data_IF_071750266850
#
_entry.id   IF_071750266850
#
_cell.length_a   1.000
_cell.length_b   1.000
_cell.length_c   1.000
_cell.angle_alpha   90.00
_cell.angle_beta   90.00
_cell.angle_gamma   90.00
#
_symmetry.space_group_name_H-M   'P 1'
#
loop_
_entity.id
_entity.type
_entity.pdbx_description
1 polymer ?
#
# COMPACT_ATOMS: atom_id res chain seq x y z
N UNK A 1 -15.72 51.24 47.18
CA UNK A 1 -16.07 50.51 45.68
C UNK A 1 -14.79 50.90 45.04
N UNK A 2 -13.40 50.39 45.12
CA UNK A 2 -12.20 50.90 44.26
C UNK A 2 -11.55 48.94 43.85
N UNK A 3 -11.82 48.40 45.27
CA UNK A 3 -11.10 46.65 45.02
C UNK A 3 -11.53 45.47 44.00
N UNK A 4 -12.71 45.75 43.12
CA UNK A 4 -13.34 44.66 42.61
C UNK A 4 -12.91 45.14 41.12
N UNK A 5 -12.43 45.86 40.72
CA UNK A 5 -11.94 46.15 39.19
C UNK A 5 -10.73 45.72 38.64
N UNK A 6 -9.79 45.47 39.75
CA UNK A 6 -8.55 44.97 39.51
C UNK A 6 -8.44 43.16 39.12
N UNK A 7 -9.19 42.62 39.72
CA UNK A 7 -8.72 40.91 39.68
C UNK A 7 -9.19 40.85 38.62
N UNK A 8 -10.20 41.11 37.77
CA UNK A 8 -11.25 40.61 36.78
C UNK A 8 -10.06 41.15 35.31
N UNK A 9 -9.24 41.78 35.37
CA UNK A 9 -8.45 41.92 33.84
C UNK A 9 -7.12 40.97 33.97
N UNK A 10 -6.40 40.45 35.21
CA UNK A 10 -5.68 39.73 35.40
C UNK A 10 -5.75 38.25 35.43
N UNK A 11 -7.58 37.75 35.25
CA UNK A 11 -7.44 36.77 34.78
C UNK A 11 -7.98 36.27 32.78
N UNK A 12 -8.29 37.48 32.46
CA UNK A 12 -8.53 37.94 31.10
C UNK A 12 -7.00 37.65 30.36
N UNK A 13 -6.44 38.50 31.01
CA UNK A 13 -4.74 37.79 30.25
C UNK A 13 -4.13 37.34 30.24
N UNK A 14 -4.31 36.27 31.17
CA UNK A 14 -4.00 34.96 31.70
C UNK A 14 -4.40 33.76 30.51
N UNK A 15 -5.84 33.70 30.72
CA UNK A 15 -6.57 33.18 29.29
C UNK A 15 -6.23 33.17 27.96
N UNK A 16 -6.24 34.80 27.50
CA UNK A 16 -5.38 34.95 26.01
C UNK A 16 -4.01 34.51 26.08
N UNK A 17 -2.99 34.75 26.88
CA UNK A 17 -1.60 34.12 26.66
C UNK A 17 -1.90 32.53 26.68
N UNK A 18 -2.52 32.01 27.31
CA UNK A 18 -2.45 30.42 27.08
C UNK A 18 -2.98 29.99 25.71
N UNK A 19 -4.33 30.57 25.28
CA UNK A 19 -5.00 30.44 24.06
C UNK A 19 -4.07 30.83 22.89
N UNK A 20 -3.25 31.92 22.65
CA UNK A 20 -2.13 31.76 21.70
C UNK A 20 -1.02 31.10 21.71
N UNK A 21 -0.84 30.15 23.02
CA UNK A 21 0.65 29.57 23.32
C UNK A 21 0.04 28.19 22.27
N UNK A 22 -1.61 27.92 22.64
CA UNK A 22 -1.87 26.82 22.00
C UNK A 22 -1.84 26.60 20.27
N UNK A 23 -2.46 27.65 20.21
CA UNK A 23 -2.56 27.88 18.79
C UNK A 23 -1.19 28.37 18.04
N UNK A 24 -0.24 29.05 18.70
CA UNK A 24 1.27 28.52 18.05
C UNK A 24 1.61 26.62 18.02
N UNK A 25 1.49 26.31 18.96
CA UNK A 25 1.86 24.89 18.90
C UNK A 25 1.17 24.12 17.96
N UNK A 26 -0.55 24.31 17.81
CA UNK A 26 -0.96 23.69 16.45
C UNK A 26 -0.33 23.83 15.43
N UNK A 27 0.02 24.95 15.02
CA UNK A 27 -0.03 25.54 13.96
C UNK A 27 1.44 25.27 13.87
N UNK A 28 2.70 24.92 14.41
CA UNK A 28 4.08 24.50 14.31
C UNK A 28 3.93 23.26 13.99
N UNK A 29 2.88 22.46 14.80
CA UNK A 29 3.04 20.86 14.60
C UNK A 29 2.09 20.78 12.75
N UNK A 30 1.16 21.34 12.37
CA UNK A 30 0.87 21.41 11.21
C UNK A 30 1.85 21.88 10.38
N UNK A 31 2.57 22.68 10.04
CA UNK A 31 3.83 22.84 9.56
C UNK A 31 4.57 22.15 9.13
N UNK A 32 5.12 21.28 10.62
CA UNK A 32 5.94 20.32 10.35
C UNK A 32 5.59 18.89 10.01
N UNK A 33 4.03 18.86 9.43
CA UNK A 33 3.50 17.78 8.60
C UNK A 33 3.55 18.07 7.45
N UNK A 34 3.99 19.07 6.85
CA UNK A 34 3.72 20.08 5.73
C UNK A 34 5.32 19.46 4.91
N UNK A 35 6.11 19.58 5.52
CA UNK A 35 7.24 19.59 5.00
C UNK A 35 8.45 18.24 4.47
N UNK A 36 7.82 16.91 4.76
CA UNK A 36 8.00 16.07 3.91
C UNK A 36 7.02 15.44 2.77
N UNK A 37 6.71 16.09 1.53
CA UNK A 37 6.03 15.61 0.54
C UNK A 37 7.08 14.85 -0.19
N UNK A 38 7.36 13.55 0.23
CA UNK A 38 7.80 12.87 -1.04
C UNK A 38 7.43 12.75 -2.46
N UNK A 39 8.40 13.98 -3.08
CA UNK A 39 7.64 13.85 -4.81
C UNK A 39 7.94 13.34 -5.46
N UNK A 40 6.50 11.93 -6.13
CA UNK A 40 6.62 10.58 -6.63
C UNK A 40 5.84 11.33 -8.13
N UNK A 41 6.81 10.58 -9.05
CA UNK A 41 6.04 10.67 -10.40
C UNK A 41 4.94 9.98 -10.85
N UNK A 42 3.93 10.60 -10.53
CA UNK A 42 2.97 9.89 -10.23
C UNK A 42 2.29 9.96 -11.38
N UNK A 43 2.47 10.10 -12.24
CA UNK A 43 2.26 9.39 -14.11
C UNK A 43 3.07 8.41 -14.44
N UNK A 44 4.53 7.89 -13.69
CA UNK A 44 5.60 6.75 -14.28
C UNK A 44 4.64 5.71 -13.17
N UNK A 45 4.07 5.84 -11.97
CA UNK A 45 3.85 4.77 -10.89
C UNK A 45 2.05 4.36 -11.70
N UNK A 46 1.35 5.30 -12.12
CA UNK A 46 0.32 5.02 -13.00
C UNK A 46 0.32 3.97 -13.81
N UNK A 47 1.73 3.87 -14.93
CA UNK A 47 1.64 2.73 -15.62
C UNK A 47 2.61 1.63 -15.49
N UNK A 48 2.65 1.63 -13.88
CA UNK A 48 3.07 0.23 -13.09
C UNK A 48 2.21 -1.14 -13.28
N UNK A 49 2.00 -1.69 -13.94
CA UNK A 49 0.75 -2.49 -13.94
C UNK A 49 0.66 -3.53 -12.77
N UNK A 50 1.75 -3.76 -11.89
CA UNK A 50 1.85 -3.55 -10.25
C UNK A 50 0.66 -3.05 -9.55
N UNK A 51 1.54 -1.82 -9.33
CA UNK A 51 0.50 -0.64 -8.88
C UNK A 51 -1.10 -0.87 -9.24
N UNK A 52 -1.40 -1.08 -10.48
CA UNK A 52 -2.87 -0.89 -11.10
C UNK A 52 -3.62 -1.93 -10.79
N UNK A 53 -2.78 -3.18 -10.64
CA UNK A 53 -3.11 -5.10 -10.22
C UNK A 53 -3.60 -4.44 -9.11
N UNK A 54 -2.58 -4.05 -7.90
CA UNK A 54 -2.73 -3.96 -6.74
C UNK A 54 -4.27 -2.90 -6.03
N UNK A 55 -4.05 -1.83 -6.70
CA UNK A 55 -5.77 -1.26 -6.65
C UNK A 55 -6.82 -1.92 -7.51
N UNK A 56 -6.80 -2.33 -8.29
CA UNK A 56 -7.93 -3.17 -8.86
C UNK A 56 -8.45 -3.75 -7.63
N UNK A 57 -7.18 -5.14 -6.93
CA UNK A 57 -7.48 -5.61 -6.09
C UNK A 57 -8.61 -5.49 -4.83
N UNK A 58 -7.89 -3.93 -4.16
CA UNK A 58 -7.97 -3.67 -3.37
C UNK A 58 -9.81 -2.87 -3.55
N UNK A 59 -10.01 -2.00 -4.82
CA UNK A 59 -11.37 -1.69 -4.52
C UNK A 59 -11.83 -2.08 -5.99
N UNK A 60 -11.22 -2.56 -6.93
CA UNK A 60 -12.16 -2.79 -8.05
C UNK A 60 -11.72 -1.94 -9.43
N UNK A 61 -12.34 -1.81 -10.26
CA UNK A 61 -12.40 -0.86 -11.63
C UNK A 61 -12.69 0.45 -11.27
N UNK A 62 -14.17 0.27 -10.53
CA UNK A 62 -14.37 1.90 -10.05
C UNK A 62 -13.39 2.31 -9.15
N UNK A 63 -13.06 1.50 -8.24
CA UNK A 63 -12.03 2.30 -7.12
C UNK A 63 -10.51 2.31 -8.02
N UNK A 64 -9.92 1.80 -8.78
CA UNK A 64 -8.85 2.08 -9.64
C UNK A 64 -9.28 3.54 -10.36
N UNK A 65 -10.45 3.62 -11.09
CA UNK A 65 -10.43 4.82 -11.72
C UNK A 65 -10.71 6.16 -10.25
N UNK A 66 -11.19 6.29 -9.38
CA UNK A 66 -11.11 7.21 -8.28
C UNK A 66 -9.91 7.29 -7.63
N UNK A 67 -8.75 6.72 -7.86
CA UNK A 67 -7.49 6.29 -7.33
C UNK A 67 -7.31 7.57 -8.04
N UNK A 68 -6.83 6.87 -9.44
CA UNK A 68 -6.12 7.71 -10.61
C UNK A 68 -6.63 8.85 -10.84
N UNK A 69 -8.07 9.74 -10.49
CA UNK A 69 -8.48 10.76 -10.96
C UNK A 69 -8.15 11.47 -10.09
N UNK A 70 -8.31 11.08 -8.61
CA UNK A 70 -7.50 11.55 -7.18
C UNK A 70 -5.53 12.16 -7.45
N UNK A 71 -5.10 11.05 -7.68
CA UNK A 71 -3.64 11.34 -8.15
C UNK A 71 -3.31 12.50 -9.82
N UNK A 72 -4.60 12.53 -10.52
CA UNK A 72 -4.71 13.81 -11.60
C UNK A 72 -4.41 14.84 -11.29
N UNK A 73 -5.84 15.12 -10.43
CA UNK A 73 -6.92 16.87 -9.78
C UNK A 73 -5.91 16.79 -8.16
N UNK A 74 -5.91 16.18 -7.50
CA UNK A 74 -5.47 16.50 -6.41
C UNK A 74 -6.65 16.31 -5.46
N UNK A 75 -6.58 17.03 -4.34
CA UNK A 75 -7.43 16.71 -3.30
C UNK A 75 -9.07 17.36 -3.72
N UNK A 76 -9.59 16.93 -3.78
CA UNK A 76 -11.35 17.15 -4.05
C UNK A 76 -11.92 16.73 -3.43
N UNK A 77 -13.48 17.60 -3.25
CA UNK A 77 -14.72 17.04 -2.25
C UNK A 77 -15.61 15.69 -2.95
N UNK A 78 -15.77 14.86 -1.85
CA UNK A 78 -16.78 13.57 -2.41
C UNK A 78 -17.92 13.71 -3.22
N UNK A 79 -18.51 14.97 -3.57
CA UNK A 79 -19.20 15.04 -4.56
C UNK A 79 -19.53 15.65 -5.62
N UNK A 80 -18.05 16.45 -5.54
CA UNK A 80 -17.65 16.44 -6.70
C UNK A 80 -17.20 15.49 -7.43
N UNK A 81 -16.20 14.64 -6.84
CA UNK A 81 -16.03 13.46 -7.27
C UNK A 81 -16.52 12.61 -8.07
N UNK A 82 -17.60 12.33 -7.27
CA UNK A 82 -18.69 11.52 -7.78
C UNK A 82 -19.53 12.25 -9.18
N UNK A 83 -19.64 13.24 -9.12
CA UNK A 83 -20.23 14.08 -9.85
C UNK A 83 -19.38 14.07 -11.17
N UNK A 84 -17.96 13.91 -11.08
CA UNK A 84 -17.08 13.89 -12.51
C UNK A 84 -16.70 12.85 -12.91
N UNK A 85 -16.84 11.53 -12.01
CA UNK A 85 -16.30 10.00 -11.84
C UNK A 85 -17.80 9.69 -12.53
N UNK A 86 -19.12 10.37 -12.88
CA UNK A 86 -20.28 10.05 -13.48
C UNK A 86 -21.21 8.75 -12.44
N UNK A 87 -20.91 8.67 -11.26
CA UNK A 87 -21.60 7.65 -9.91
C UNK A 87 -22.90 8.55 -9.94
N UNK A 88 -24.13 7.71 -9.93
CA UNK A 88 -25.67 7.76 -10.14
C UNK A 88 -25.45 8.59 -8.62
N UNK A 89 -24.94 8.25 -7.75
CA UNK A 89 -25.43 8.52 -5.97
C UNK A 89 -23.83 9.29 -5.46
N UNK A 90 -23.46 10.25 -4.46
CA UNK A 90 -22.24 10.37 -3.80
C UNK A 90 -22.30 9.72 -2.62
N UNK A 91 -23.43 8.79 -2.89
CA UNK A 91 -22.93 7.65 -1.58
C UNK A 91 -22.23 6.55 -2.10
N UNK A 92 -22.63 6.14 -3.37
CA UNK A 92 -21.98 4.60 -4.12
C UNK A 92 -20.10 5.11 -3.86
N UNK A 93 -19.83 6.51 -4.21
CA UNK A 93 -18.22 6.28 -4.50
C UNK A 93 -17.96 6.16 -3.16
N UNK A 94 -18.70 6.16 -2.22
CA UNK A 94 -17.68 5.83 -0.58
C UNK A 94 -17.80 4.84 -0.43
N UNK A 95 -17.97 3.58 -1.12
CA UNK A 95 -17.27 2.28 -0.74
C UNK A 95 -16.28 1.86 -1.32
N UNK A 96 -15.97 2.76 -2.19
CA UNK A 96 -14.79 2.46 -3.27
C UNK A 96 -13.71 3.16 -2.29
N UNK A 97 -14.02 4.64 -1.85
CA UNK A 97 -13.44 5.37 -0.97
C UNK A 97 -12.66 4.75 0.48
N UNK A 98 -13.69 3.71 1.12
CA UNK A 98 -13.44 3.44 2.36
C UNK A 98 -12.38 2.16 1.72
N UNK A 99 -13.00 1.20 0.73
CA UNK A 99 -11.36 0.40 0.64
C UNK A 99 -10.42 0.78 0.59
N UNK A 100 -10.08 2.10 -0.64
CA UNK A 100 -8.62 2.63 -0.38
C UNK A 100 -7.96 3.14 0.85
N UNK A 101 -9.14 3.71 1.64
CA UNK A 101 -8.52 4.06 2.55
C UNK A 101 -8.31 3.32 3.95
N UNK A 102 -9.19 2.02 3.76
CA UNK A 102 -8.50 0.70 4.71
C UNK A 102 -6.96 0.40 4.38
N UNK A 103 -6.54 0.65 3.32
CA UNK A 103 -5.10 0.17 2.87
C UNK A 103 -4.29 1.35 2.96
N UNK A 104 -4.90 2.91 3.10
CA UNK A 104 -3.65 3.92 3.63
C UNK A 104 -3.27 4.50 2.06
N UNK A 105 -4.31 4.30 0.99
CA UNK A 105 -4.20 4.72 -0.47
C UNK A 105 -4.61 5.89 -0.58
N UNK A 106 -5.47 6.25 0.16
CA UNK A 106 -6.28 7.64 0.14
C UNK A 106 -6.33 8.23 1.66
N UNK A 107 -6.45 9.29 2.04
CA UNK A 107 -7.09 10.20 2.90
C UNK A 107 -8.04 11.05 3.11
N UNK A 108 -8.19 11.30 4.14
CA UNK A 108 -9.67 12.69 3.67
C UNK A 108 -9.32 13.29 5.04
N UNK A 109 -9.74 14.55 4.80
CA UNK A 109 -10.53 15.78 5.68
C UNK A 109 -11.80 16.20 5.90
N UNK A 110 -11.64 16.67 7.29
CA UNK A 110 -13.49 16.95 7.61
C UNK A 110 -13.70 18.55 7.45
N UNK A 111 -14.51 18.98 6.59
CA UNK A 111 -14.74 20.74 6.63
C UNK A 111 -16.36 21.03 7.24
N UNK A 112 -16.11 21.51 8.17
CA UNK A 112 -17.55 22.27 8.99
C UNK A 112 -17.35 23.61 8.23
N UNK A 113 -18.61 24.06 6.98
CA UNK A 113 -18.80 25.22 6.54
C UNK A 113 -19.49 25.97 7.47
N UNK A 114 -19.55 27.53 8.01
CA UNK A 114 -19.91 28.05 8.86
C UNK A 114 -21.44 28.34 8.46
N UNK A 115 -22.21 27.99 9.60
CA UNK A 115 -24.27 27.71 9.10
C UNK A 115 -24.68 26.57 8.53
N UNK A 116 -23.95 25.41 8.49
CA UNK A 116 -24.04 23.94 7.83
C UNK A 116 -24.11 23.21 9.29
N UNK A 117 -25.16 22.35 9.04
CA UNK A 117 -24.81 21.19 10.38
C UNK A 117 -24.03 20.12 10.11
N UNK A 118 -23.75 19.78 8.93
CA UNK A 118 -22.93 18.48 8.09
C UNK A 118 -21.50 19.01 7.98
N UNK A 119 -21.04 18.08 8.00
CA UNK A 119 -18.96 18.26 7.31
C UNK A 119 -19.08 17.37 6.06
N UNK A 120 -18.39 18.67 5.55
CA UNK A 120 -17.91 18.16 3.86
C UNK A 120 -16.68 17.57 3.72
N UNK A 121 -16.31 16.29 3.26
CA UNK A 121 -15.49 15.56 3.20
C UNK A 121 -14.64 15.92 1.96
N UNK A 122 -13.08 15.71 1.80
CA UNK A 122 -12.02 16.28 0.78
C UNK A 122 -11.40 15.02 0.84
N UNK A 123 -11.11 14.50 -0.40
CA UNK A 123 -10.41 13.45 -0.30
C UNK A 123 -9.31 13.68 -1.33
N UNK A 124 -7.99 12.63 -0.65
CA UNK A 124 -6.86 12.65 -1.34
C UNK A 124 -6.13 11.14 -1.34
N UNK A 125 -5.39 10.92 -3.05
CA UNK A 125 -4.71 10.49 -3.14
C UNK A 125 -2.88 10.16 -2.45
N UNK A 126 -2.83 9.59 -1.96
CA UNK A 126 -1.55 9.04 -0.75
C UNK A 126 -0.32 7.85 -2.20
N UNK A 127 0.00 8.30 -2.98
CA UNK A 127 1.04 7.51 -4.22
C UNK A 127 2.17 6.98 -3.30
N UNK A 128 2.43 7.66 -2.63
CA UNK A 128 3.88 7.50 -1.68
C UNK A 128 3.66 5.91 -1.30
N UNK A 129 2.65 5.79 -0.74
CA UNK A 129 1.67 4.54 0.07
C UNK A 129 1.18 3.55 -0.59
N UNK A 130 1.49 3.66 -1.77
CA UNK A 130 1.17 2.46 -2.83
C UNK A 130 2.44 2.22 -3.30
N UNK A 131 3.40 3.23 -3.53
CA UNK A 131 4.95 2.94 -3.83
C UNK A 131 5.30 1.78 -2.69
N UNK A 132 5.45 2.42 -1.01
CA UNK A 132 6.22 1.73 -0.07
C UNK A 132 5.62 0.03 0.06
N UNK A 133 4.24 -0.08 -0.79
CA UNK A 133 3.37 -1.43 -0.61
C UNK A 133 3.84 -2.20 -2.00
N UNK A 134 4.10 -1.95 -2.63
CA UNK A 134 4.95 -2.25 -3.94
C UNK A 134 6.11 -3.01 -3.19
N UNK A 135 7.16 -2.06 -3.12
CA UNK A 135 8.69 -1.90 -2.73
C UNK A 135 8.94 -3.16 -1.69
N UNK A 136 8.05 -3.17 -0.51
CA UNK A 136 7.74 -4.39 0.36
C UNK A 136 7.37 -5.75 -0.41
N UNK A 137 6.28 -5.65 -1.21
CA UNK A 137 5.82 -6.82 -2.21
C UNK A 137 7.22 -7.21 -2.82
N UNK A 138 7.92 -6.89 -3.45
CA UNK A 138 8.99 -7.09 -4.32
C UNK A 138 9.97 -7.87 -3.11
N UNK A 139 10.38 -7.33 -2.29
CA UNK A 139 11.32 -7.53 -0.80
C UNK A 139 10.80 -9.38 -0.43
N UNK A 140 9.43 -9.23 0.19
CA UNK A 140 8.79 -10.41 0.94
C UNK A 140 8.84 -11.59 -0.69
N UNK A 141 8.84 -10.95 -1.81
CA UNK A 141 8.76 -12.08 -2.71
C UNK A 141 10.31 -13.06 -3.31
N UNK A 142 11.65 -11.99 -2.90
CA UNK A 142 12.69 -11.80 -2.64
C UNK A 142 13.23 -12.82 -2.25
N UNK A 143 12.83 -12.40 -0.38
CA UNK A 143 12.49 -12.85 0.42
C UNK A 143 12.23 -14.60 1.04
N UNK A 144 11.29 -14.46 0.00
CA UNK A 144 10.58 -16.31 0.12
C UNK A 144 11.47 -16.78 -1.02
N UNK A 145 11.61 -16.32 -2.21
CA UNK A 145 12.27 -17.06 -3.22
C UNK A 145 14.45 -17.50 -2.97
N UNK A 146 14.79 -16.47 -1.84
CA UNK A 146 15.86 -17.24 -1.24
C UNK A 146 15.89 -18.09 -0.47
N UNK A 147 14.66 -18.17 0.37
CA UNK A 147 14.50 -18.97 1.20
C UNK A 147 14.35 -20.87 0.82
N UNK A 148 13.47 -20.39 -0.27
CA UNK A 148 13.27 -21.57 -1.06
C UNK A 148 14.46 -22.16 -1.99
N UNK A 149 15.34 -21.49 -1.88
CA UNK A 149 16.61 -21.73 -2.81
C UNK A 149 17.66 -22.37 -1.90
N UNK A 150 18.03 -22.01 -0.41
CA UNK A 150 18.13 -22.44 0.96
C UNK A 150 17.67 -24.58 0.73
N UNK A 151 16.41 -24.36 1.03
CA UNK A 151 15.52 -25.39 0.84
C UNK A 151 16.15 -26.59 -0.34
N UNK A 152 16.88 -25.63 -1.40
CA UNK A 152 16.65 -26.82 -2.74
C UNK A 152 18.89 -26.64 -2.81
N UNK A 153 19.48 -26.62 -1.87
CA UNK A 153 21.20 -26.24 -1.99
C UNK A 153 21.00 -27.73 -1.74
N UNK A 154 20.26 -28.70 -1.36
CA UNK A 154 21.01 -29.87 -0.88
C UNK A 154 20.77 -31.30 -1.55
N UNK A 155 20.12 -31.49 -2.50
CA UNK A 155 20.22 -32.58 -3.73
C UNK A 155 19.41 -32.56 -4.72
N UNK A 156 19.66 -33.39 -5.77
CA UNK A 156 18.67 -33.77 -6.65
C UNK A 156 17.13 -34.31 -5.93
N UNK A 157 16.36 -34.10 -6.45
CA UNK A 157 14.94 -34.89 -6.04
C UNK A 157 14.03 -34.72 -7.03
N UNK A 158 13.00 -35.92 -6.61
CA UNK A 158 11.74 -36.38 -7.32
C UNK A 158 10.64 -35.60 -7.51
N UNK A 159 10.07 -35.50 -8.40
CA UNK A 159 8.71 -34.67 -8.29
C UNK A 159 7.73 -35.92 -8.84
N UNK A 160 6.71 -36.27 -8.00
CA UNK A 160 5.43 -36.75 -8.81
C UNK A 160 4.48 -35.63 -10.03
N UNK A 161 4.42 -36.72 -11.15
CA UNK A 161 3.51 -35.99 -12.12
C UNK A 161 2.47 -35.80 -11.71
N UNK A 162 1.76 -36.18 -11.04
CA UNK A 162 0.07 -36.01 -10.79
C UNK A 162 -0.21 -35.18 -9.55
N UNK A 163 0.39 -35.34 -8.58
CA UNK A 163 -0.04 -34.37 -7.23
C UNK A 163 1.14 -33.77 -6.89
N UNK A 164 2.82 -33.71 -7.60
CA UNK A 164 3.56 -32.37 -7.45
C UNK A 164 4.38 -32.85 -6.48
N UNK A 165 4.01 -33.77 -5.43
CA UNK A 165 4.97 -34.01 -4.15
C UNK A 165 6.07 -34.44 -4.33
N UNK A 166 6.70 -33.95 -3.49
CA UNK A 166 8.30 -34.10 -3.46
C UNK A 166 9.18 -35.22 -2.59
N UNK A 167 10.27 -36.35 -3.18
CA UNK A 167 10.85 -37.19 -2.39
C UNK A 167 12.29 -37.02 -3.24
N UNK A 168 12.67 -37.23 -1.70
CA UNK A 168 14.46 -37.59 -1.92
C UNK A 168 14.70 -38.91 -2.69
N UNK A 169 15.96 -39.36 -3.19
CA UNK A 169 16.88 -40.41 -4.13
C UNK A 169 16.42 -41.52 -3.08
N UNK A 170 16.45 -41.27 -2.09
CA UNK A 170 16.05 -42.78 -1.33
C UNK A 170 14.62 -43.33 -0.81
N UNK A 171 13.76 -42.21 -0.86
CA UNK A 171 12.42 -42.16 -0.98
C UNK A 171 11.89 -43.04 -2.42
N UNK A 172 12.63 -42.21 -3.38
CA UNK A 172 12.47 -42.41 -4.83
C UNK A 172 12.75 -43.68 -5.51
N UNK A 173 13.98 -44.71 -4.68
CA UNK A 173 14.10 -45.84 -4.81
C UNK A 173 13.29 -47.10 -4.29
N UNK A 174 12.81 -46.56 -3.07
CA UNK A 174 12.12 -47.48 -1.71
C UNK A 174 10.65 -47.57 -2.53
N UNK A 175 10.38 -46.61 -3.36
CA UNK A 175 9.05 -46.93 -4.19
C UNK A 175 9.00 -47.28 -5.88
N UNK A 176 10.07 -47.37 -5.64
CA UNK A 176 10.32 -47.91 -7.24
C UNK A 176 10.36 -47.17 -8.35
N UNK A 177 10.31 -45.58 -8.00
CA UNK A 177 10.04 -43.90 -8.71
C UNK A 177 8.70 -43.72 -9.01
N UNK A 178 7.82 -44.50 -7.45
CA UNK A 178 6.13 -44.35 -8.10
C UNK A 178 5.90 -43.78 -6.57
N UNK A 179 5.20 -42.73 -7.01
CA UNK A 179 4.60 -41.95 -5.98
C UNK A 179 3.45 -43.18 -4.64
N UNK A 180 4.04 -42.78 -3.75
CA UNK A 180 2.64 -43.43 -2.21
C UNK A 180 1.41 -43.33 -2.16
N UNK A 181 1.19 -41.94 -3.06
CA UNK A 181 0.22 -41.53 -2.74
C UNK A 181 -0.91 -41.92 -4.11
N UNK A 182 -0.65 -41.74 -5.32
CA UNK A 182 -1.14 -42.04 -6.47
C UNK A 182 -0.31 -42.65 -7.24
N UNK A 183 0.35 -43.58 -7.07
CA UNK A 183 1.13 -44.32 -8.28
C UNK A 183 1.88 -43.42 -9.65
N UNK A 184 1.47 -42.40 -9.61
CA UNK A 184 2.29 -41.19 -10.53
C UNK A 184 3.83 -41.86 -10.20
N UNK A 185 4.65 -41.41 -11.47
CA UNK A 185 5.95 -41.46 -12.18
C UNK A 185 6.71 -40.03 -11.17
N UNK A 186 7.30 -40.80 -10.60
CA UNK A 186 8.24 -39.80 -10.02
C UNK A 186 9.51 -39.39 -11.50
N UNK A 187 9.33 -37.70 -11.61
CA UNK A 187 10.36 -37.13 -12.48
C UNK A 187 11.64 -36.66 -11.87
N UNK A 188 12.68 -37.33 -12.43
CA UNK A 188 13.97 -36.50 -11.81
C UNK A 188 14.50 -34.76 -12.00
N UNK A 189 14.22 -34.16 -10.78
CA UNK A 189 14.48 -32.67 -10.81
C UNK A 189 16.18 -32.21 -10.53
N UNK A 190 17.15 -31.66 -11.29
CA UNK A 190 18.19 -30.91 -11.37
C UNK A 190 17.55 -29.80 -10.73
N UNK A 191 18.53 -29.89 -9.40
CA UNK A 191 18.42 -28.93 -7.95
C UNK A 191 19.77 -27.55 -8.92
N UNK A 192 20.32 -27.67 -9.63
CA UNK A 192 20.90 -26.51 -10.45
C UNK A 192 20.25 -25.77 -11.11
N UNK A 193 19.10 -26.81 -12.16
CA UNK A 193 18.29 -25.73 -12.72
C UNK A 193 17.32 -25.08 -12.13
N UNK A 194 17.07 -25.21 -10.88
CA UNK A 194 15.96 -25.10 -10.26
C UNK A 194 16.76 -23.75 -9.26
N UNK A 195 17.75 -23.77 -8.83
CA UNK A 195 18.34 -22.82 -8.68
C UNK A 195 18.99 -21.52 -9.63
N UNK A 196 19.31 -22.03 -10.29
CA UNK A 196 19.55 -20.77 -11.70
C UNK A 196 17.94 -20.16 -12.10
N UNK A 197 16.69 -20.26 -12.09
CA UNK A 197 15.86 -19.75 -12.68
C UNK A 197 14.99 -19.30 -11.32
N UNK A 198 15.43 -19.59 -10.53
CA UNK A 198 15.12 -18.65 -9.09
C UNK A 198 16.02 -17.59 -9.07
N UNK A 199 17.36 -17.78 -9.25
CA UNK A 199 18.08 -16.72 -9.28
C UNK A 199 17.62 -15.59 -10.20
N UNK A 200 17.52 -15.70 -11.81
CA UNK A 200 16.99 -15.80 -12.35
C UNK A 200 15.81 -14.59 -11.89
N UNK A 201 15.26 -15.08 -11.62
CA UNK A 201 13.49 -14.50 -10.62
C UNK A 201 14.38 -13.70 -9.57
N UNK A 202 15.19 -13.73 -9.24
CA UNK A 202 15.45 -12.34 -7.86
C UNK A 202 16.50 -11.39 -8.55
N UNK A 203 16.73 -11.61 -9.65
CA UNK A 203 17.36 -10.16 -10.00
C UNK A 203 16.31 -9.55 -11.25
N UNK A 204 15.38 -10.50 -12.03
CA UNK A 204 14.17 -9.86 -12.42
C UNK A 204 13.68 -9.04 -11.19
N UNK A 205 13.41 -9.62 -9.92
CA UNK A 205 12.97 -8.74 -9.00
C UNK A 205 13.43 -7.38 -8.84
N UNK A 206 14.89 -7.89 -8.51
CA UNK A 206 15.94 -6.82 -8.42
C UNK A 206 15.48 -5.14 -9.26
N UNK A 207 15.99 -5.73 -10.53
CA UNK A 207 15.60 -4.50 -11.40
C UNK A 207 14.19 -3.69 -11.12
N UNK A 208 13.52 -4.32 -10.86
CA UNK A 208 11.72 -4.17 -10.56
C UNK A 208 11.46 -2.97 -9.65
N UNK A 209 12.23 -3.64 -8.34
CA UNK A 209 12.40 -2.75 -7.42
C UNK A 209 13.23 -1.61 -7.18
N UNK A 210 14.10 -1.84 -8.28
CA UNK A 210 15.11 -0.36 -8.33
C UNK A 210 14.36 0.92 -8.65
N UNK A 211 13.36 0.05 -9.92
CA UNK A 211 12.50 1.05 -11.34
C UNK A 211 11.66 1.59 -9.75
N UNK A 212 10.97 1.02 -9.11
CA UNK A 212 9.78 1.33 -7.99
C UNK A 212 10.70 2.61 -7.43
N UNK A 213 11.90 2.13 -6.61
CA UNK A 213 12.57 3.13 -5.96
C UNK A 213 12.85 4.77 -6.54
N UNK A 214 13.14 4.23 -7.81
CA UNK A 214 13.85 5.74 -8.97
C UNK A 214 12.33 6.62 -8.55
N UNK A 215 11.24 5.68 -8.35
CA UNK A 215 9.93 7.07 -8.83
C UNK A 215 9.73 8.00 -7.47
N UNK A 216 10.81 7.56 -6.62
CA UNK A 216 11.10 8.07 -5.14
C UNK A 216 12.15 9.48 -5.76
N UNK A 217 11.83 10.42 -5.38
CA UNK A 217 12.21 11.67 -5.47
C UNK A 217 12.58 12.24 -4.42
#
# INVERSE_FOLDING_TARGET
MAATKRKVNSSKKKTKKTVKRVTKRKNKAAKFVKEQKIKIDSKKLLQLDEARKYVLDVAGEKGLDVFEFLIKHGEMEENLLAKKLKFEKANAIRKFLYRLYNKNLVSYRKVKKNNKAWYTYFWIANPEKLVLIIDHMYEEEIKQTKKSMELNKAEDFYVCDICNRRYDISEALQNDFRCKNDSGVLNHVESEKVLEDKQSRIDFLNKKLENVRKLIK
#
